data_IF_942483540955
#
_entry.id   IF_942483540955
#
_cell.length_a   1.000
_cell.length_b   1.000
_cell.length_c   1.000
_cell.angle_alpha   90.00
_cell.angle_beta   90.00
_cell.angle_gamma   90.00
#
_symmetry.space_group_name_H-M   'P 1'
#
loop_
_entity.id
_entity.type
_entity.pdbx_description
1 polymer ?
#
# COMPACT_ATOMS: atom_id res chain seq x y z
N UNK A 1 0.48 21.50 73.86
CA UNK A 1 1.56 20.01 73.06
C UNK A 1 2.00 20.58 71.38
N UNK A 2 3.03 20.25 71.08
CA UNK A 2 3.22 20.26 69.88
C UNK A 2 2.79 18.90 68.68
N UNK A 3 2.44 18.64 67.28
CA UNK A 3 2.42 18.00 66.65
C UNK A 3 3.29 18.27 65.58
N UNK A 4 4.22 17.72 65.07
CA UNK A 4 5.12 17.59 64.09
C UNK A 4 4.62 17.94 62.83
N UNK A 5 4.46 18.93 61.98
CA UNK A 5 4.38 19.04 60.51
C UNK A 5 5.47 17.92 60.15
N UNK A 6 4.74 16.56 59.22
CA UNK A 6 5.79 15.76 58.73
C UNK A 6 4.86 15.21 57.70
N UNK A 7 4.20 15.18 56.57
CA UNK A 7 3.70 14.13 55.73
C UNK A 7 2.72 14.60 54.86
N UNK A 8 3.57 15.79 53.74
CA UNK A 8 2.90 15.67 52.61
C UNK A 8 4.03 15.88 51.81
N UNK A 9 4.41 14.84 50.74
CA UNK A 9 4.72 14.36 49.11
C UNK A 9 5.22 13.38 48.71
N UNK A 10 3.97 12.44 48.61
CA UNK A 10 4.27 11.50 47.66
C UNK A 10 3.43 12.05 46.00
N UNK A 11 3.91 13.09 45.40
CA UNK A 11 3.80 13.02 44.18
C UNK A 11 3.98 11.76 43.36
N UNK A 12 2.84 10.48 43.25
CA UNK A 12 2.42 9.82 42.83
C UNK A 12 2.72 10.27 41.11
N UNK A 13 4.03 10.24 40.15
CA UNK A 13 4.66 10.81 39.38
C UNK A 13 4.02 9.61 38.27
N UNK A 14 2.69 10.16 37.34
CA UNK A 14 1.78 9.93 36.55
C UNK A 14 2.56 9.71 35.41
N UNK A 15 3.81 8.86 35.10
CA UNK A 15 4.39 8.97 33.49
C UNK A 15 3.36 8.85 32.89
N UNK A 16 2.73 10.03 32.07
CA UNK A 16 1.81 10.00 30.71
C UNK A 16 2.61 9.23 29.72
N UNK A 17 2.69 7.59 29.52
CA UNK A 17 3.30 7.26 28.04
C UNK A 17 2.58 7.85 27.57
N UNK A 18 3.13 8.57 26.39
CA UNK A 18 2.57 9.32 24.90
C UNK A 18 2.40 7.89 24.10
N UNK A 19 1.04 7.23 24.55
CA UNK A 19 1.15 6.10 23.46
C UNK A 19 1.23 6.28 22.01
N UNK A 20 2.55 5.97 21.32
CA UNK A 20 2.96 6.12 20.25
C UNK A 20 2.63 5.45 19.65
N UNK A 21 0.93 6.20 19.09
CA UNK A 21 0.19 5.27 18.20
C UNK A 21 0.91 4.98 16.70
N UNK A 22 0.38 3.36 17.05
CA UNK A 22 0.95 2.62 15.85
C UNK A 22 1.04 2.92 14.28
N UNK A 23 2.18 2.92 14.31
CA UNK A 23 2.19 3.33 12.26
C UNK A 23 1.53 2.41 11.71
N UNK A 24 0.62 3.32 10.69
CA UNK A 24 -0.24 2.51 9.83
C UNK A 24 0.72 1.45 8.70
N UNK A 25 0.48 0.15 9.06
CA UNK A 25 1.04 -0.41 8.11
C UNK A 25 -0.13 -1.09 7.25
N UNK A 26 0.45 -1.19 6.00
CA UNK A 26 -0.15 -1.85 4.81
C UNK A 26 0.94 -2.51 4.06
N UNK A 27 0.66 -3.61 3.21
CA UNK A 27 1.29 -4.59 2.57
C UNK A 27 0.86 -4.99 1.13
N UNK A 28 1.78 -5.38 0.09
CA UNK A 28 1.50 -4.86 -1.01
C UNK A 28 1.63 -5.93 -2.21
N UNK A 29 1.47 -6.25 -3.23
CA UNK A 29 2.08 -6.96 -4.06
C UNK A 29 2.16 -6.60 -5.50
N UNK A 30 3.29 -6.84 -5.84
CA UNK A 30 3.86 -6.07 -7.43
C UNK A 30 4.05 -7.38 -8.32
N UNK A 31 2.88 -7.53 -9.11
CA UNK A 31 3.28 -8.47 -10.50
C UNK A 31 3.90 -7.92 -11.57
N UNK A 32 5.30 -8.86 -11.72
CA UNK A 32 5.74 -8.01 -13.06
C UNK A 32 5.44 -9.93 -14.23
N UNK A 33 6.12 -9.34 -15.22
CA UNK A 33 6.47 -10.34 -16.29
C UNK A 33 7.69 -9.81 -17.16
N UNK A 34 8.08 -11.08 -17.36
CA UNK A 34 9.14 -10.86 -18.72
C UNK A 34 8.59 -10.52 -19.60
N UNK A 35 9.26 -9.75 -20.40
CA UNK A 35 8.71 -9.50 -21.51
C UNK A 35 9.55 -10.70 -23.23
N UNK A 36 9.57 -10.48 -24.59
CA UNK A 36 9.73 -10.86 -25.06
C UNK A 36 11.55 -10.81 -25.71
N UNK A 37 11.67 -9.36 -25.27
CA UNK A 37 12.78 -8.66 -25.85
C UNK A 37 14.07 -8.87 -24.39
N UNK A 38 13.64 -9.33 -23.76
CA UNK A 38 14.20 -9.75 -22.01
C UNK A 38 14.04 -8.40 -21.19
N UNK A 39 13.19 -7.56 -20.91
CA UNK A 39 12.60 -6.75 -20.03
C UNK A 39 11.94 -6.84 -19.32
N UNK A 40 11.28 -6.27 -18.83
CA UNK A 40 10.20 -6.20 -17.32
C UNK A 40 9.26 -5.31 -17.50
N UNK A 41 7.90 -5.88 -17.66
CA UNK A 41 7.00 -4.59 -17.03
C UNK A 41 6.28 -5.20 -15.90
N UNK A 42 5.80 -3.93 -15.15
CA UNK A 42 5.10 -4.46 -13.71
C UNK A 42 3.39 -4.16 -14.22
N UNK A 43 2.57 -4.39 -13.36
CA UNK A 43 1.18 -4.22 -13.30
C UNK A 43 0.87 -3.15 -11.99
N UNK A 44 0.57 -1.98 -12.31
CA UNK A 44 -0.12 -1.24 -11.33
C UNK A 44 -1.40 -0.65 -11.71
N UNK A 45 -2.34 -0.22 -10.29
CA UNK A 45 -3.36 0.70 -10.85
C UNK A 45 -3.71 1.27 -10.50
N UNK A 46 -4.54 2.47 -11.01
CA UNK A 46 -4.71 3.76 -11.05
C UNK A 46 -5.78 3.84 -10.32
N UNK A 47 -5.93 4.63 -9.19
CA UNK A 47 -6.64 5.30 -8.08
C UNK A 47 -8.22 5.37 -8.57
N UNK A 48 -9.50 4.78 -8.12
CA UNK A 48 -10.54 5.30 -8.16
C UNK A 48 -10.93 6.37 -7.54
N UNK A 49 -11.85 7.02 -8.43
CA UNK A 49 -12.52 7.70 -7.19
C UNK A 49 -12.25 9.32 -7.95
N UNK A 50 -13.63 10.37 -7.75
CA UNK A 50 -13.50 11.68 -8.25
C UNK A 50 -12.23 12.36 -8.39
N UNK A 51 -11.65 12.23 -6.43
CA UNK A 51 -10.21 12.62 -6.48
C UNK A 51 -9.16 12.57 -7.59
N UNK A 52 -8.82 11.64 -8.49
CA UNK A 52 -7.77 10.85 -9.10
C UNK A 52 -8.09 10.82 -10.65
N UNK A 53 -9.69 10.70 -10.88
CA UNK A 53 -10.17 10.43 -12.24
C UNK A 53 -9.45 11.21 -13.30
N UNK A 54 -8.88 12.64 -13.33
CA UNK A 54 -8.65 13.57 -14.03
C UNK A 54 -6.79 13.68 -14.08
N UNK A 55 -6.45 12.49 -12.92
CA UNK A 55 -5.02 12.47 -13.09
C UNK A 55 -4.27 11.44 -13.36
N UNK A 56 -3.05 11.34 -13.95
CA UNK A 56 -2.53 10.58 -14.55
C UNK A 56 -1.01 10.08 -13.91
N UNK A 57 -0.34 11.46 -13.47
CA UNK A 57 0.72 11.65 -12.65
C UNK A 57 0.86 11.13 -11.35
N UNK A 58 1.35 10.22 -10.50
CA UNK A 58 1.18 9.55 -9.40
C UNK A 58 -0.15 9.46 -8.30
N UNK A 59 -0.54 9.10 -9.57
CA UNK A 59 -2.42 8.40 -9.34
C UNK A 59 -2.63 7.12 -9.41
N UNK A 60 -1.28 6.12 -9.42
CA UNK A 60 -1.37 5.02 -9.53
C UNK A 60 -0.32 4.45 -7.92
N UNK A 61 -1.31 3.53 -7.80
CA UNK A 61 -0.31 2.63 -6.54
C UNK A 61 -0.55 0.77 -7.14
N UNK A 62 0.81 0.38 -6.69
CA UNK A 62 0.78 -0.98 -6.48
C UNK A 62 -0.42 -1.60 -5.24
N UNK A 63 -1.00 -2.56 -5.90
CA UNK A 63 -2.29 -3.25 -4.98
C UNK A 63 -1.96 -3.45 -3.48
N UNK A 64 -2.73 -2.35 -2.56
CA UNK A 64 -1.68 -2.93 -1.56
C UNK A 64 -3.30 -2.53 -0.26
N UNK A 65 -3.19 -2.81 1.10
CA UNK A 65 -4.29 -2.23 1.73
C UNK A 65 -3.60 -2.37 3.38
N UNK A 66 -4.31 -1.90 4.18
CA UNK A 66 -3.86 -1.89 5.77
C UNK A 66 -4.15 -3.62 6.31
N UNK A 67 -3.35 -3.51 7.50
CA UNK A 67 -3.77 -5.07 7.85
C UNK A 67 -3.50 -4.64 9.14
N UNK A 68 -4.21 -5.64 10.38
CA UNK A 68 -4.06 -5.76 11.54
C UNK A 68 -3.23 -6.44 12.28
N UNK A 69 -2.58 -6.41 13.60
CA UNK A 69 -1.23 -7.08 14.35
C UNK A 69 -1.72 -8.11 13.96
N UNK A 70 -2.72 -8.98 14.21
CA UNK A 70 -2.71 -10.58 14.33
C UNK A 70 -2.47 -11.02 12.43
N UNK A 71 -2.73 -10.32 11.38
CA UNK A 71 -2.29 -10.65 10.18
C UNK A 71 -1.10 -10.61 9.80
N UNK A 72 -0.56 -11.42 8.79
CA UNK A 72 0.77 -11.15 8.53
C UNK A 72 1.02 -10.27 6.80
N UNK A 73 2.08 -9.38 7.10
CA UNK A 73 2.19 -8.39 5.78
C UNK A 73 2.04 -9.41 4.63
N UNK A 74 2.76 -11.08 4.44
CA UNK A 74 2.61 -11.53 2.84
C UNK A 74 0.51 -11.81 2.59
N UNK A 75 -0.08 -11.93 4.29
CA UNK A 75 -1.03 -12.72 3.83
C UNK A 75 -1.93 -11.40 3.80
N UNK A 76 -1.89 -10.18 4.17
CA UNK A 76 -2.52 -8.79 3.77
C UNK A 76 -2.55 -8.87 2.31
N UNK A 77 -0.66 -8.72 1.79
CA UNK A 77 -0.57 -8.64 0.70
C UNK A 77 -1.45 -9.49 -0.79
N UNK A 78 -1.51 -10.57 -0.32
CA UNK A 78 -2.33 -11.59 -0.70
C UNK A 78 -3.69 -11.26 -0.80
N UNK A 79 -4.73 -10.84 0.30
CA UNK A 79 -6.10 -10.68 0.29
C UNK A 79 -6.33 -9.48 -0.12
N UNK A 80 -5.65 -8.17 0.09
CA UNK A 80 -5.95 -6.97 -0.44
C UNK A 80 -5.41 -6.54 -2.14
N UNK A 81 -4.77 -7.63 -2.72
CA UNK A 81 -5.03 -8.13 -3.98
C UNK A 81 -5.99 -8.28 -4.42
N UNK A 82 -6.60 -9.40 -3.93
CA UNK A 82 -7.68 -10.48 -4.50
C UNK A 82 -8.99 -9.34 -3.96
N UNK A 83 -8.83 -8.27 -3.13
CA UNK A 83 -9.82 -6.97 -2.71
C UNK A 83 -9.87 -6.22 -3.83
N UNK A 84 -8.98 -5.56 -4.02
CA UNK A 84 -8.98 -4.25 -4.90
C UNK A 84 -8.84 -4.78 -6.59
N UNK A 85 -8.39 -6.11 -6.87
CA UNK A 85 -8.15 -6.02 -8.01
C UNK A 85 -9.43 -7.62 -8.80
N UNK A 86 -9.71 -8.40 -7.81
CA UNK A 86 -10.74 -9.11 -7.89
C UNK A 86 -10.26 -10.72 -8.26
N UNK A 87 -9.21 -10.95 -8.30
CA UNK A 87 -8.05 -12.13 -8.81
C UNK A 87 -7.68 -12.25 -7.96
N UNK A 88 -6.90 -13.81 -7.94
CA UNK A 88 -6.34 -14.03 -6.85
C UNK A 88 -4.85 -13.63 -7.08
N UNK A 89 -3.84 -13.66 -6.52
CA UNK A 89 -2.52 -13.68 -6.61
C UNK A 89 -1.60 -14.64 -7.22
N UNK A 90 -1.30 -14.05 -8.15
CA UNK A 90 -0.66 -15.60 -8.89
C UNK A 90 0.71 -16.31 -8.08
N UNK A 91 0.74 -17.33 -8.39
CA UNK A 91 1.46 -18.85 -7.69
C UNK A 91 2.57 -18.47 -8.10
N UNK A 92 3.41 -18.83 -7.38
CA UNK A 92 5.12 -18.64 -7.65
C UNK A 92 6.15 -18.32 -6.22
N UNK A 93 7.77 -17.73 -6.20
CA UNK A 93 8.47 -17.90 -5.52
C UNK A 93 7.77 -15.87 -5.58
N UNK A 94 7.79 -15.46 -4.44
CA UNK A 94 7.58 -13.97 -3.70
C UNK A 94 8.97 -13.49 -3.64
N UNK A 95 9.89 -12.41 -4.17
CA UNK A 95 10.42 -11.61 -4.04
C UNK A 95 10.36 -10.25 -2.86
N UNK A 96 10.90 -10.55 -1.55
CA UNK A 96 10.54 -8.99 -0.55
C UNK A 96 11.52 -8.00 -1.18
N UNK A 97 10.82 -7.02 -1.98
CA UNK A 97 11.05 -5.64 -1.76
C UNK A 97 11.24 -4.91 -0.83
N UNK A 98 10.78 -5.29 0.50
CA UNK A 98 11.30 -4.50 1.94
C UNK A 98 9.93 -3.26 2.13
N UNK A 99 10.57 -2.43 3.04
CA UNK A 99 9.27 -1.86 3.45
C UNK A 99 9.60 -0.02 3.07
N UNK A 100 8.90 0.75 2.58
CA UNK A 100 9.29 1.73 2.31
C UNK A 100 8.28 3.10 2.96
N UNK A 101 8.17 4.19 3.98
CA UNK A 101 7.31 5.03 4.59
C UNK A 101 7.14 5.63 2.96
N UNK A 102 5.89 6.19 3.41
CA UNK A 102 4.90 6.44 2.48
C UNK A 102 4.72 8.09 3.30
N UNK A 103 4.11 9.19 2.37
CA UNK A 103 3.89 10.53 2.96
C UNK A 103 2.81 10.37 4.01
N UNK A 104 2.99 10.58 5.24
CA UNK A 104 2.32 10.68 6.51
C UNK A 104 2.29 9.68 7.19
N UNK A 105 3.85 9.13 7.14
CA UNK A 105 4.15 8.25 8.10
C UNK A 105 3.70 6.55 8.00
N UNK A 106 2.28 6.01 7.23
CA UNK A 106 2.47 5.23 6.51
C UNK A 106 3.44 4.24 6.24
N UNK A 107 4.02 2.51 7.01
CA UNK A 107 4.84 1.95 6.11
C UNK A 107 4.07 0.91 5.55
N UNK A 108 4.77 0.62 4.70
CA UNK A 108 4.35 0.17 3.19
C UNK A 108 5.24 -1.36 3.16
N UNK A 109 4.67 -2.74 2.87
CA UNK A 109 5.76 -3.64 2.66
C UNK A 109 5.21 -4.42 1.68
N UNK A 110 6.14 -4.33 0.24
CA UNK A 110 5.72 -4.99 -0.90
C UNK A 110 6.70 -6.37 -1.31
N UNK A 111 6.21 -7.11 -1.71
CA UNK A 111 6.81 -7.89 -2.28
C UNK A 111 6.42 -8.30 -3.76
N UNK A 112 6.84 -9.07 -4.92
CA UNK A 112 6.79 -9.21 -6.25
C UNK A 112 6.81 -10.50 -6.45
N UNK A 113 5.87 -10.53 -7.61
CA UNK A 113 6.19 -12.04 -8.13
C UNK A 113 5.82 -11.99 -9.50
N UNK A 114 6.19 -12.90 -10.46
CA UNK A 114 6.29 -13.21 -11.82
C UNK A 114 4.84 -13.73 -12.00
N UNK A 115 4.16 -13.73 -13.09
CA UNK A 115 2.81 -13.45 -13.63
C UNK A 115 2.18 -12.71 -14.51
N UNK A 116 1.05 -13.21 -15.02
CA UNK A 116 0.38 -12.87 -16.38
C UNK A 116 -0.66 -13.06 -16.00
N UNK A 117 -1.48 -11.50 -15.85
CA UNK A 117 -2.70 -11.52 -15.37
C UNK A 117 -3.51 -10.13 -16.81
N UNK A 118 -4.40 -10.79 -17.26
CA UNK A 118 -5.25 -9.92 -18.06
C UNK A 118 -5.80 -8.91 -17.45
N UNK A 119 -5.35 -7.40 -17.78
CA UNK A 119 -6.53 -6.28 -17.23
C UNK A 119 -7.72 -6.10 -17.24
N UNK A 120 -7.80 -6.57 -18.50
CA UNK A 120 -9.60 -6.61 -18.58
C UNK A 120 -10.43 -7.81 -18.13
N UNK A 121 -9.68 -8.53 -17.17
CA UNK A 121 -10.50 -9.24 -16.35
C UNK A 121 -10.43 -9.08 -15.03
N UNK A 122 -9.97 -7.91 -14.52
CA UNK A 122 -9.79 -7.32 -12.83
C UNK A 122 -11.90 -6.79 -13.00
N UNK A 123 -12.17 -7.38 -11.18
CA UNK A 123 -13.16 -6.41 -10.50
C UNK A 123 -12.88 -6.26 -9.83
N UNK A 124 -12.24 -4.41 -10.25
CA UNK A 124 -12.09 -3.64 -8.83
C UNK A 124 -13.28 -4.18 -7.24
N UNK A 125 -12.53 -3.59 -6.01
CA UNK A 125 -13.59 -3.47 -5.32
C UNK A 125 -14.06 -2.11 -5.31
N UNK A 126 -14.69 -1.66 -4.12
CA UNK A 126 -15.66 -0.40 -4.38
C UNK A 126 -15.37 0.28 -2.81
N UNK A 127 -15.77 1.21 -2.89
CA UNK A 127 -15.71 1.92 -1.71
C UNK A 127 -16.51 3.59 -1.42
N UNK A 128 -17.60 3.44 -0.61
CA UNK A 128 -18.70 4.54 -0.60
C UNK A 128 -17.48 5.68 -0.24
N UNK A 129 -17.84 6.83 -0.74
CA UNK A 129 -17.34 8.38 0.04
C UNK A 129 -18.42 9.20 -0.32
N UNK A 130 -18.54 10.47 0.47
CA UNK A 130 -19.41 11.22 0.05
C UNK A 130 -19.01 12.52 -0.93
N UNK A 131 -19.64 12.53 -2.07
CA UNK A 131 -19.53 13.54 -2.92
C UNK A 131 -20.50 14.33 -3.51
N UNK A 132 -20.41 15.24 -4.08
CA UNK A 132 -19.33 16.73 -4.10
C UNK A 132 -19.15 16.16 -2.00
N UNK A 133 -17.87 17.00 -1.88
CA UNK A 133 -17.63 17.24 -0.35
C UNK A 133 -18.79 18.24 0.32
N UNK A 134 -18.91 17.77 1.13
CA UNK A 134 -20.09 18.56 2.26
C UNK A 134 -21.63 18.76 1.48
N UNK A 135 -21.83 17.76 0.27
CA UNK A 135 -23.03 17.38 0.15
C UNK A 135 -24.08 16.93 0.86
N UNK A 136 -23.94 15.92 1.35
CA UNK A 136 -24.52 14.94 2.06
C UNK A 136 -24.85 13.65 1.10
N UNK A 137 -24.58 13.72 -0.06
CA UNK A 137 -24.80 12.67 -1.16
C UNK A 137 -23.61 11.57 -0.68
N UNK A 138 -23.39 10.52 -0.52
CA UNK A 138 -22.79 9.39 -0.93
C UNK A 138 -22.34 8.16 -2.06
N UNK A 139 -21.40 8.63 -2.37
CA UNK A 139 -21.38 7.82 -3.46
C UNK A 139 -20.55 6.06 -3.16
N UNK A 140 -20.80 5.46 -4.51
CA UNK A 140 -19.73 4.13 -4.77
C UNK A 140 -18.73 4.58 -5.54
N UNK A 141 -17.72 4.06 -5.43
CA UNK A 141 -16.50 4.28 -6.44
C UNK A 141 -15.26 3.24 -6.14
N UNK A 142 -14.98 2.47 -7.40
CA UNK A 142 -14.38 1.39 -7.44
C UNK A 142 -12.74 2.24 -6.20
N UNK A 143 -11.53 1.40 -6.11
CA UNK A 143 -10.72 1.53 -5.50
C UNK A 143 -9.42 1.59 -6.27
N UNK A 144 -9.76 0.66 -7.41
CA UNK A 144 -9.18 0.99 -8.80
C UNK A 144 -9.73 0.90 -9.91
N UNK A 145 -9.78 1.88 -10.82
CA UNK A 145 -10.28 2.35 -12.19
C UNK A 145 -10.13 1.42 -13.57
N UNK A 146 -8.63 1.42 -13.40
CA UNK A 146 -8.34 0.70 -14.35
C UNK A 146 -6.64 -0.04 -13.96
N UNK A 147 -6.46 -0.81 -14.34
CA UNK A 147 -5.10 -1.09 -14.17
C UNK A 147 -4.26 -1.08 -16.13
N UNK A 148 -2.97 -1.29 -15.63
CA UNK A 148 -2.09 -1.78 -17.10
C UNK A 148 -0.60 -1.91 -16.76
N UNK A 149 -0.15 -2.69 -17.97
CA UNK A 149 1.57 -3.30 -17.78
C UNK A 149 2.34 -2.15 -17.95
N UNK A 150 2.98 -1.60 -17.81
CA UNK A 150 3.85 -1.01 -17.82
C UNK A 150 5.74 -1.07 -17.61
N UNK A 151 6.62 -0.29 -18.70
CA UNK A 151 8.15 -0.90 -18.07
C UNK A 151 7.93 0.02 -16.42
N UNK A 152 9.09 -0.30 -16.12
CA UNK A 152 9.69 0.10 -14.52
C UNK A 152 9.85 1.83 -14.77
N UNK A 153 10.46 2.17 -15.98
CA UNK A 153 10.74 3.68 -16.44
C UNK A 153 9.34 4.11 -16.39
N UNK A 154 8.52 3.52 -17.10
CA UNK A 154 7.09 4.34 -17.54
C UNK A 154 6.08 4.87 -16.08
N UNK A 155 6.41 3.23 -15.50
CA UNK A 155 5.84 3.41 -14.07
C UNK A 155 5.65 4.29 -13.12
N UNK A 156 7.18 4.69 -13.04
CA UNK A 156 7.67 5.31 -12.18
C UNK A 156 6.91 6.81 -11.99
N UNK A 157 7.16 7.75 -12.99
CA UNK A 157 5.87 8.78 -12.81
C UNK A 157 4.53 8.69 -12.42
N UNK A 158 4.03 7.64 -12.94
CA UNK A 158 2.73 6.85 -12.33
C UNK A 158 1.96 6.84 -11.42
N UNK A 159 3.32 5.93 -10.48
CA UNK A 159 3.32 5.98 -9.26
C UNK A 159 3.46 6.89 -8.31
N UNK A 160 2.31 6.80 -6.96
CA UNK A 160 2.97 7.90 -5.68
C UNK A 160 4.23 8.11 -5.50
N UNK A 161 4.64 8.81 -4.79
CA UNK A 161 6.29 8.73 -4.58
C UNK A 161 6.75 7.68 -3.99
N UNK A 162 6.02 7.38 -2.73
CA UNK A 162 6.50 6.29 -1.92
C UNK A 162 6.90 5.34 -2.16
N UNK A 163 6.25 4.84 -3.28
CA UNK A 163 6.53 3.73 -4.39
C UNK A 163 6.88 3.24 -4.73
N UNK A 164 7.53 4.10 -5.53
CA UNK A 164 8.82 4.11 -7.00
C UNK A 164 9.71 3.65 -6.30
N UNK A 165 10.54 3.62 -5.19
CA UNK A 165 11.83 2.99 -4.54
C UNK A 165 11.47 1.16 -4.78
N UNK A 166 9.90 0.90 -4.98
CA UNK A 166 10.39 -0.66 -5.20
C UNK A 166 10.16 -1.21 -6.53
N UNK A 167 10.02 -0.45 -7.88
CA UNK A 167 10.44 -0.63 -8.94
C UNK A 167 12.10 -0.62 -9.21
N UNK A 168 12.73 0.28 -8.21
CA UNK A 168 14.10 0.27 -8.23
C UNK A 168 14.57 -0.70 -7.57
N UNK A 169 13.90 -1.69 -6.80
CA UNK A 169 14.71 -2.75 -5.95
C UNK A 169 14.06 -4.13 -6.74
N UNK A 170 12.77 -3.99 -7.19
CA UNK A 170 12.50 -5.19 -8.30
C UNK A 170 14.35 -5.33 -9.07
N UNK A 171 14.13 -4.07 -9.94
CA UNK A 171 15.35 -4.25 -10.87
C UNK A 171 16.63 -5.30 -10.54
N UNK A 172 16.69 -4.23 -9.58
CA UNK A 172 18.08 -4.31 -8.68
C UNK A 172 18.06 -6.53 -8.36
N UNK A 173 17.11 -6.60 -7.78
CA UNK A 173 16.82 -8.16 -7.44
C UNK A 173 16.83 -9.26 -8.77
N UNK A 174 16.00 -8.73 -10.07
CA UNK A 174 16.34 -9.27 -10.51
C UNK A 174 17.61 -9.20 -11.57
N UNK A 175 18.25 -8.45 -11.61
CA UNK A 175 19.72 -8.50 -12.35
C UNK A 175 20.77 -8.92 -11.08
N UNK A 176 20.36 -9.44 -10.21
CA UNK A 176 21.45 -10.27 -9.17
C UNK A 176 20.75 -11.46 -9.20
N UNK A 177 20.03 -11.86 -10.02
CA UNK A 177 19.42 -13.39 -9.81
C UNK A 177 19.99 -13.92 -11.37
N UNK A 178 20.11 -13.20 -12.44
CA UNK A 178 20.75 -13.34 -13.72
C UNK A 178 22.29 -13.56 -13.75
#
# INVERSE_FOLDING_TARGET
VRTSCADALRRVGRSVRLGVMPDKRSAGLLVFRRTADGGVDVLIGHMGGPFWASREQAAWSIPKGEYAADETPEAAARREFQEELGLPAPEGAWLDLGESRQRGGKLVTVWAVEGTLDPAAIVPGTFTMEWPPRSGVRGEFPEIDRVGWFTPEAAAPLLVEGQRVFLERLVERLDSRG
#
